data_IF_100103394240
#
_entry.id   IF_100103394240
#
_cell.length_a   1.000
_cell.length_b   1.000
_cell.length_c   1.000
_cell.angle_alpha   90.00
_cell.angle_beta   90.00
_cell.angle_gamma   90.00
#
_symmetry.space_group_name_H-M   'P 1'
#
loop_
_entity.id
_entity.type
_entity.pdbx_description
1 polymer ?
#
# COMPACT_ATOMS: atom_id res chain seq x y z
N UNK A 1 -1.37 9.06 22.69
CA UNK A 1 -2.69 8.92 22.38
C UNK A 1 -1.69 7.76 22.07
N UNK A 2 -2.89 6.36 22.19
CA UNK A 2 -2.16 5.03 22.08
C UNK A 2 -2.44 4.86 20.29
N UNK A 3 -1.53 4.62 19.87
CA UNK A 3 -1.99 4.24 18.02
C UNK A 3 -2.54 2.51 18.21
N UNK A 4 -3.34 2.35 17.34
CA UNK A 4 -3.76 1.14 17.05
C UNK A 4 -3.80 0.95 15.67
N UNK A 5 -3.65 -0.46 15.26
CA UNK A 5 -3.27 -0.74 14.07
C UNK A 5 -4.64 -0.97 13.60
N UNK A 6 -5.53 -0.54 12.28
CA UNK A 6 -6.63 -0.60 12.10
C UNK A 6 -7.06 -1.71 11.12
N UNK A 7 -8.68 -2.15 10.61
CA UNK A 7 -8.99 -3.57 9.79
C UNK A 7 -8.10 -2.71 8.21
N UNK A 8 -7.70 -1.78 8.15
CA UNK A 8 -7.02 -1.56 6.63
C UNK A 8 -7.09 0.08 5.99
N UNK A 9 -6.76 0.03 4.75
CA UNK A 9 -6.49 1.22 4.52
C UNK A 9 -7.60 1.88 3.44
N UNK A 10 -7.54 3.25 3.41
CA UNK A 10 -9.12 4.00 2.56
C UNK A 10 -8.57 3.93 1.56
N UNK A 11 -9.37 3.86 0.81
CA UNK A 11 -9.58 4.76 -1.01
C UNK A 11 -9.11 5.94 -1.46
N UNK A 12 -9.03 6.58 -0.31
CA UNK A 12 -8.36 7.82 -0.64
C UNK A 12 -6.94 8.25 -0.50
N UNK A 13 -6.72 7.06 0.83
CA UNK A 13 -4.66 7.02 0.92
C UNK A 13 -4.41 6.26 -0.06
N UNK A 14 -4.38 5.12 -0.56
CA UNK A 14 -4.27 4.08 -1.69
C UNK A 14 -4.12 5.00 -3.13
N UNK A 15 -5.27 5.69 -3.09
CA UNK A 15 -5.20 6.83 -4.52
C UNK A 15 -4.06 7.77 -4.14
N UNK A 16 -3.61 8.87 -3.23
CA UNK A 16 -2.68 9.00 -2.76
C UNK A 16 -1.20 8.78 -2.66
N UNK A 17 -1.01 7.43 -2.31
CA UNK A 17 0.19 6.19 -2.29
C UNK A 17 0.09 5.93 -4.28
N UNK A 18 -0.67 6.17 -4.43
CA UNK A 18 -0.52 5.39 -6.23
C UNK A 18 -0.58 4.39 -6.03
N UNK A 19 -1.41 3.37 -5.27
CA UNK A 19 -1.73 2.33 -5.50
C UNK A 19 -3.49 1.90 -5.76
N UNK A 20 -2.82 1.18 -6.81
CA UNK A 20 -4.60 0.93 -7.62
C UNK A 20 -5.33 0.10 -6.16
N UNK A 21 -6.63 -0.05 -6.39
CA UNK A 21 -7.48 -1.26 -4.83
C UNK A 21 -7.32 -2.21 -5.22
N UNK A 22 -7.31 -2.80 -6.74
CA UNK A 22 -7.62 -3.84 -7.12
C UNK A 22 -6.29 -4.66 -7.03
N UNK A 23 -4.81 -3.97 -7.22
CA UNK A 23 -3.53 -4.41 -6.83
C UNK A 23 -3.39 -4.22 -5.29
N UNK A 24 -3.95 -3.78 -4.41
CA UNK A 24 -3.76 -3.37 -2.68
C UNK A 24 -3.60 -4.98 -2.55
N UNK A 25 -4.51 -5.92 -2.78
CA UNK A 25 -4.60 -7.09 -1.83
C UNK A 25 -3.84 -8.03 -2.47
N UNK A 26 -3.32 -7.80 -3.74
CA UNK A 26 -2.06 -9.21 -4.27
C UNK A 26 -0.60 -8.80 -3.23
N UNK A 27 -0.58 -7.25 -3.44
CA UNK A 27 0.36 -7.21 -2.74
C UNK A 27 0.72 -7.23 -1.19
N UNK A 28 -0.40 -7.34 -0.79
CA UNK A 28 -0.69 -7.84 1.14
C UNK A 28 -1.34 -6.37 1.53
N UNK A 29 -1.61 -5.45 1.41
CA UNK A 29 -2.46 -4.32 1.87
C UNK A 29 -4.16 -4.58 2.02
N UNK A 30 -4.30 -4.45 3.02
CA UNK A 30 -5.57 -4.98 3.48
C UNK A 30 -6.48 -3.70 2.99
N UNK A 31 -7.83 -3.20 2.52
CA UNK A 31 -8.40 -2.02 2.04
C UNK A 31 -9.77 -2.05 3.05
N UNK A 32 -9.87 -1.07 3.78
CA UNK A 32 -11.39 -0.53 4.37
C UNK A 32 -11.35 0.57 3.31
N UNK A 33 -13.23 0.09 2.61
CA UNK A 33 -13.68 0.65 1.98
C UNK A 33 -14.80 1.82 2.68
N UNK A 34 -14.68 1.43 3.82
CA UNK A 34 -16.01 1.86 4.76
C UNK A 34 -15.71 3.28 5.30
N UNK A 35 -13.74 3.11 5.91
CA UNK A 35 -13.67 4.33 6.60
C UNK A 35 -13.27 5.37 5.76
N UNK A 36 -13.65 6.40 6.68
CA UNK A 36 -13.76 8.09 5.79
C UNK A 36 -12.83 8.32 7.22
N UNK A 37 -11.67 9.29 6.57
CA UNK A 37 -10.81 9.91 7.31
C UNK A 37 -11.45 11.39 8.02
N UNK A 38 -11.08 11.97 8.83
CA UNK A 38 -11.72 12.87 9.22
C UNK A 38 -10.74 14.34 9.34
N UNK A 39 -9.56 13.91 9.53
CA UNK A 39 -8.05 14.54 9.98
C UNK A 39 -7.13 14.28 8.89
N UNK A 40 -6.67 15.27 8.86
CA UNK A 40 -5.36 15.95 7.15
C UNK A 40 -4.18 15.14 7.67
N UNK A 41 -3.97 15.08 9.25
CA UNK A 41 -2.14 14.71 9.85
C UNK A 41 -2.30 13.19 9.68
N UNK A 42 -3.20 12.27 10.31
CA UNK A 42 -3.40 11.07 9.99
C UNK A 42 -3.61 10.64 8.68
N UNK A 43 -4.07 11.10 7.57
CA UNK A 43 -4.01 10.96 6.28
C UNK A 43 -2.76 11.13 5.46
N UNK A 44 -2.15 12.24 6.06
CA UNK A 44 -0.49 12.16 5.63
C UNK A 44 0.17 10.89 6.23
N UNK A 45 0.40 10.87 7.42
CA UNK A 45 1.06 9.33 8.10
C UNK A 45 0.72 8.09 7.23
N UNK A 46 -0.64 7.90 7.08
CA UNK A 46 -0.80 6.39 6.52
C UNK A 46 -0.29 6.96 5.30
N UNK A 47 -0.37 8.13 4.28
CA UNK A 47 0.11 8.11 3.14
C UNK A 47 1.83 7.76 3.12
N UNK A 48 2.17 8.22 4.10
CA UNK A 48 3.34 7.67 4.18
C UNK A 48 4.15 6.63 4.45
N UNK A 49 3.08 5.57 5.46
CA UNK A 49 3.38 4.35 5.53
C UNK A 49 3.29 3.63 4.39
N UNK A 50 2.48 4.31 3.51
CA UNK A 50 2.19 2.75 2.23
C UNK A 50 3.06 3.10 1.08
N UNK A 51 3.74 4.49 1.18
CA UNK A 51 4.89 4.94 0.07
C UNK A 51 6.20 4.00 0.84
N UNK A 52 6.38 4.09 2.33
CA UNK A 52 7.34 3.38 2.90
C UNK A 52 7.46 2.16 2.52
N UNK A 53 6.34 1.37 2.70
CA UNK A 53 5.68 -0.13 2.38
C UNK A 53 6.18 -0.67 0.84
N UNK A 54 5.96 0.30 0.30
CA UNK A 54 6.08 0.42 -1.15
C UNK A 54 7.71 0.38 -1.53
N UNK A 55 7.86 1.04 -1.32
CA UNK A 55 9.90 0.99 -1.42
C UNK A 55 10.55 -0.23 -0.86
N UNK A 56 10.09 -0.65 0.43
CA UNK A 56 10.59 -2.04 0.90
C UNK A 56 10.18 -3.15 0.19
N UNK A 57 9.62 -3.13 -0.52
CA UNK A 57 8.44 -4.19 -1.15
C UNK A 57 9.49 -5.01 -2.32
N UNK A 58 9.69 -6.34 -1.85
CA UNK A 58 10.65 -7.03 -3.29
C UNK A 58 9.79 -7.87 -3.87
N UNK A 59 9.25 -7.90 -5.03
CA UNK A 59 8.09 -8.80 -5.74
C UNK A 59 9.40 -9.99 -6.84
N UNK A 60 8.95 -11.07 -6.42
CA UNK A 60 9.00 -12.36 -7.49
C UNK A 60 8.28 -12.17 -8.93
N UNK A 61 8.58 -12.61 -9.83
CA UNK A 61 7.64 -13.05 -10.95
C UNK A 61 7.35 -14.39 -11.13
N UNK A 62 6.05 -14.44 -10.95
CA UNK A 62 5.65 -16.03 -10.95
C UNK A 62 6.06 -17.28 -12.28
N UNK A 63 6.36 -16.35 -13.50
CA UNK A 63 6.11 -17.13 -14.92
C UNK A 63 7.98 -16.80 -14.86
N UNK A 64 8.90 -16.33 -14.85
CA UNK A 64 10.34 -16.78 -15.42
C UNK A 64 11.28 -17.38 -15.07
N UNK A 65 11.77 -18.43 -15.54
CA UNK A 65 12.50 -19.45 -15.13
C UNK A 65 14.12 -18.61 -14.68
N UNK A 66 14.28 -17.17 -14.47
CA UNK A 66 15.18 -16.34 -14.05
C UNK A 66 15.12 -15.74 -13.31
N UNK A 67 15.80 -15.65 -11.62
CA UNK A 67 15.44 -14.90 -10.76
C UNK A 67 15.79 -13.57 -10.99
N UNK A 68 15.06 -12.58 -10.68
CA UNK A 68 15.24 -11.42 -11.04
C UNK A 68 14.34 -10.79 -9.99
N UNK A 69 14.68 -9.78 -8.82
CA UNK A 69 14.11 -9.36 -7.45
C UNK A 69 13.89 -7.78 -8.42
N UNK A 70 12.67 -7.42 -8.30
CA UNK A 70 12.01 -5.85 -8.85
C UNK A 70 11.91 -5.25 -7.75
N UNK A 71 11.79 -4.03 -8.11
CA UNK A 71 10.83 -3.00 -7.16
C UNK A 71 9.51 -2.83 -7.32
N UNK A 72 7.93 -2.51 -6.54
CA UNK A 72 6.77 -2.33 -7.42
C UNK A 72 7.39 -1.47 -8.90
N UNK A 73 7.70 -0.32 -8.11
CA UNK A 73 7.99 0.58 -8.96
C UNK A 73 8.47 0.82 -10.27
N UNK A 74 9.61 -0.38 -10.54
CA UNK A 74 9.49 -0.87 -11.73
C UNK A 74 9.18 -1.85 -12.43
N UNK A 75 7.48 -2.67 -12.16
CA UNK A 75 6.89 -3.32 -12.56
C UNK A 75 5.71 -2.07 -13.05
N UNK A 76 5.06 -1.20 -12.84
CA UNK A 76 4.06 -0.65 -13.40
C UNK A 76 4.54 0.46 -14.18
#
# INVERSE_FOLDING_TARGET
MKVRVGRGFSLKELKAAGIAKKLAPTIGISVDHLRRNLSLEGFQTNVQMLKTYKANLVVFLRRVCKFKVYIIDDLL
#
